data_IF_988912310468
#
_entry.id   IF_988912310468
#
_cell.length_a   1.000
_cell.length_b   1.000
_cell.length_c   1.000
_cell.angle_alpha   90.00
_cell.angle_beta   90.00
_cell.angle_gamma   90.00
#
_symmetry.space_group_name_H-M   'P 1'
#
loop_
_entity.id
_entity.type
_entity.pdbx_description
1 polymer ?
#
# COMPACT_ATOMS: atom_id res chain seq x y z
N UNK A 1 -31.05 -6.22 -20.28
CA UNK A 1 -29.89 -5.85 -20.89
C UNK A 1 -29.87 -7.35 -22.06
N UNK A 2 -29.99 -7.19 -23.03
CA UNK A 2 -29.79 -8.64 -24.13
C UNK A 2 -28.40 -9.10 -23.94
N UNK A 3 -27.82 -9.90 -23.24
CA UNK A 3 -26.81 -10.74 -22.55
C UNK A 3 -25.58 -10.28 -23.63
N UNK A 4 -26.20 -10.22 -25.21
CA UNK A 4 -25.21 -9.51 -26.27
C UNK A 4 -24.71 -8.10 -26.09
N UNK A 5 -25.66 -7.09 -25.30
CA UNK A 5 -25.59 -5.69 -24.86
C UNK A 5 -24.28 -5.26 -23.89
N UNK A 6 -24.44 -6.70 -23.20
CA UNK A 6 -23.43 -6.69 -21.84
C UNK A 6 -21.91 -7.07 -22.45
N UNK A 7 -21.88 -8.34 -23.10
CA UNK A 7 -20.87 -8.59 -23.44
C UNK A 7 -20.10 -7.54 -24.15
N UNK A 8 -21.04 -7.06 -25.15
CA UNK A 8 -19.84 -5.92 -26.31
C UNK A 8 -19.42 -4.31 -25.68
N UNK A 9 -20.40 -3.93 -24.12
CA UNK A 9 -20.38 -3.21 -23.66
C UNK A 9 -18.92 -4.09 -22.49
N UNK A 10 -18.95 -4.52 -22.25
CA UNK A 10 -17.67 -5.15 -21.35
C UNK A 10 -16.30 -5.11 -22.45
N UNK A 11 -16.36 -5.97 -23.28
CA UNK A 11 -15.48 -5.90 -24.49
C UNK A 11 -14.53 -4.11 -24.41
N UNK A 12 -15.51 -3.31 -24.80
CA UNK A 12 -14.81 -1.98 -24.90
C UNK A 12 -13.95 -1.57 -23.67
N UNK A 13 -14.57 -2.03 -22.52
CA UNK A 13 -14.55 -2.05 -21.01
C UNK A 13 -12.81 -2.35 -20.66
N UNK A 14 -12.83 -3.47 -21.61
CA UNK A 14 -11.38 -4.36 -20.92
C UNK A 14 -10.19 -3.62 -22.32
N UNK A 15 -10.76 -3.11 -23.63
CA UNK A 15 -9.39 -2.37 -24.43
C UNK A 15 -9.51 -0.87 -23.44
N UNK A 16 -10.47 -0.62 -22.96
CA UNK A 16 -9.86 1.07 -22.55
C UNK A 16 -9.43 0.91 -20.87
N UNK A 17 -9.66 -0.16 -20.47
CA UNK A 17 -8.45 -0.37 -19.44
C UNK A 17 -6.99 -0.89 -19.75
N UNK A 18 -6.69 -2.18 -21.07
CA UNK A 18 -5.49 -2.69 -21.38
C UNK A 18 -4.77 -1.44 -21.90
N UNK A 19 -5.42 0.07 -22.50
CA UNK A 19 -4.69 0.66 -22.61
C UNK A 19 -4.59 1.67 -21.78
N UNK A 20 -4.84 2.09 -20.99
CA UNK A 20 -5.06 2.63 -19.59
C UNK A 20 -3.65 1.89 -18.51
N UNK A 21 -3.79 0.68 -18.25
CA UNK A 21 -2.58 -0.36 -17.91
C UNK A 21 -1.31 -0.10 -18.58
N UNK A 22 -1.22 0.01 -20.04
CA UNK A 22 -0.46 0.05 -20.62
C UNK A 22 0.40 1.09 -20.58
N UNK A 23 0.31 2.94 -20.24
CA UNK A 23 0.39 3.81 -19.98
C UNK A 23 1.10 4.27 -19.07
N UNK A 24 0.56 3.04 -17.59
CA UNK A 24 0.45 3.56 -16.63
C UNK A 24 2.07 2.49 -16.19
N UNK A 25 2.55 1.29 -16.94
CA UNK A 25 3.23 0.77 -17.43
C UNK A 25 4.47 1.62 -18.08
N UNK A 26 4.61 2.14 -18.88
CA UNK A 26 5.22 2.90 -19.21
C UNK A 26 5.62 4.53 -18.78
N UNK A 27 4.74 5.02 -17.68
CA UNK A 27 5.01 6.00 -16.89
C UNK A 27 5.77 5.22 -15.35
N UNK A 28 5.81 4.02 -15.08
CA UNK A 28 6.11 3.49 -13.53
C UNK A 28 7.16 2.37 -13.90
N UNK A 29 7.45 1.87 -15.38
CA UNK A 29 8.13 0.86 -15.75
C UNK A 29 7.83 -0.14 -15.48
N UNK A 30 6.56 -0.66 -14.61
CA UNK A 30 6.30 -1.88 -13.82
C UNK A 30 4.85 -2.45 -14.56
N UNK A 31 4.56 -3.23 -13.84
CA UNK A 31 2.74 -3.44 -14.54
C UNK A 31 2.04 -2.59 -13.43
N UNK A 32 0.75 -2.88 -14.68
CA UNK A 32 -0.48 -1.73 -13.65
C UNK A 32 -0.94 -2.53 -12.45
N UNK A 33 -0.62 -3.23 -12.21
CA UNK A 33 -0.84 -4.10 -10.88
C UNK A 33 -0.73 -3.36 -9.53
N UNK A 34 -1.91 -3.63 -8.53
CA UNK A 34 -2.13 -2.82 -7.15
C UNK A 34 -0.81 -2.31 -6.21
N UNK A 35 0.20 -3.78 -6.19
CA UNK A 35 1.21 -3.83 -5.69
C UNK A 35 2.22 -3.04 -6.62
N UNK A 36 2.68 -2.92 -7.51
CA UNK A 36 3.66 -2.40 -8.06
C UNK A 36 3.21 -0.96 -8.19
N UNK A 37 2.41 -0.19 -8.85
CA UNK A 37 1.63 0.90 -8.69
C UNK A 37 2.15 1.29 -7.21
N UNK A 38 1.37 0.65 -6.48
CA UNK A 38 1.70 1.45 -5.21
C UNK A 38 3.18 1.24 -4.42
N UNK A 39 4.33 0.77 -5.03
CA UNK A 39 5.91 0.34 -5.08
C UNK A 39 6.03 1.13 -5.16
N UNK A 40 5.91 1.90 -6.43
CA UNK A 40 6.41 2.71 -7.24
C UNK A 40 6.22 4.09 -6.81
N UNK A 41 4.57 4.68 -5.96
CA UNK A 41 4.28 5.57 -5.66
C UNK A 41 5.62 5.66 -4.10
N UNK A 42 5.48 4.59 -3.19
CA UNK A 42 6.02 4.48 -1.83
C UNK A 42 7.50 5.08 -2.56
N UNK A 43 8.38 4.60 -3.52
CA UNK A 43 9.90 4.70 -4.41
C UNK A 43 10.25 6.29 -3.92
N UNK A 44 9.06 6.98 -4.96
CA UNK A 44 9.21 8.45 -5.17
C UNK A 44 8.91 9.28 -4.10
N UNK A 45 7.78 8.97 -3.39
CA UNK A 45 7.31 9.70 -1.61
C UNK A 45 8.59 9.42 -1.15
N UNK A 46 8.49 8.34 0.00
CA UNK A 46 9.67 7.88 0.78
C UNK A 46 11.33 7.66 -0.16
N UNK A 47 11.38 7.86 -0.97
CA UNK A 47 13.03 7.58 -1.44
C UNK A 47 13.53 6.28 -1.11
N UNK A 48 12.70 5.20 -1.29
CA UNK A 48 13.14 3.90 -1.26
C UNK A 48 13.87 3.57 -2.52
N UNK A 49 14.72 2.85 -2.53
CA UNK A 49 15.52 1.78 -3.28
C UNK A 49 14.12 0.57 -3.27
N UNK A 50 13.63 -0.11 -4.51
CA UNK A 50 13.09 -1.31 -4.71
C UNK A 50 14.09 -1.88 -4.99
N UNK A 51 13.77 -3.19 -4.78
CA UNK A 51 14.37 -4.33 -4.81
C UNK A 51 14.16 -5.16 -6.83
N UNK A 52 15.30 -5.78 -7.03
CA UNK A 52 15.09 -6.24 -8.22
C UNK A 52 14.30 -6.93 -8.63
N UNK A 53 14.12 -8.02 -7.60
CA UNK A 53 12.94 -9.21 -7.04
C UNK A 53 13.14 -9.79 -5.60
N UNK A 54 11.46 -9.78 -6.11
CA UNK A 54 10.79 -9.62 -4.50
C UNK A 54 10.98 -10.74 -3.59
N UNK A 55 11.02 -11.69 -4.38
CA UNK A 55 11.55 -13.07 -3.81
C UNK A 55 12.97 -13.36 -3.33
N UNK A 56 13.93 -13.08 -3.68
CA UNK A 56 15.33 -12.88 -2.98
C UNK A 56 15.68 -12.20 -1.75
N UNK A 57 15.13 -11.08 -1.59
CA UNK A 57 15.69 -10.00 -0.60
C UNK A 57 14.35 -10.33 0.54
N UNK A 58 13.05 -10.88 0.68
CA UNK A 58 12.59 -10.76 1.69
C UNK A 58 11.82 -9.57 2.10
N UNK A 59 12.10 -8.29 1.34
CA UNK A 59 11.16 -7.25 1.28
C UNK A 59 11.37 -6.53 0.04
N UNK A 60 10.44 -5.40 -0.24
CA UNK A 60 10.35 -4.57 -1.64
C UNK A 60 11.18 -3.72 -2.07
N UNK A 61 12.16 -2.81 -0.53
CA UNK A 61 12.83 -2.33 -0.76
C UNK A 61 13.77 -1.78 0.62
N UNK A 62 14.62 -0.44 -0.01
CA UNK A 62 15.66 0.26 1.61
C UNK A 62 15.40 1.35 0.92
N UNK A 63 15.24 2.17 2.16
CA UNK A 63 14.97 3.93 2.80
C UNK A 63 16.22 3.63 1.98
N UNK A 64 16.35 5.19 1.33
CA UNK A 64 17.83 5.72 0.40
C UNK A 64 18.08 7.29 1.60
N UNK A 65 17.20 7.96 2.47
CA UNK A 65 17.54 9.00 2.89
C UNK A 65 16.94 8.87 3.89
N UNK A 66 16.99 9.72 4.99
CA UNK A 66 15.77 10.40 5.85
C UNK A 66 16.19 9.74 7.20
N UNK A 67 15.66 9.37 8.32
CA UNK A 67 15.66 9.13 9.64
C UNK A 67 15.57 7.68 9.46
N UNK A 68 14.88 6.81 8.46
CA UNK A 68 15.00 5.39 8.27
C UNK A 68 15.89 5.02 7.27
N UNK A 69 17.20 5.73 6.95
CA UNK A 69 17.90 5.72 5.48
C UNK A 69 18.74 4.24 5.95
N UNK A 70 19.14 3.23 5.31
CA UNK A 70 19.41 1.73 5.16
C UNK A 70 18.57 0.45 5.88
N UNK A 71 17.15 1.08 6.24
CA UNK A 71 16.35 0.07 6.53
C UNK A 71 15.35 -0.74 5.70
N UNK A 72 14.81 -1.64 6.07
CA UNK A 72 14.06 -2.36 4.92
C UNK A 72 12.84 -2.07 5.11
N UNK A 73 11.87 -2.10 3.93
CA UNK A 73 10.37 -1.83 4.17
C UNK A 73 9.57 -2.85 3.06
N UNK A 74 8.29 -3.38 3.69
CA UNK A 74 7.78 -4.24 2.62
C UNK A 74 6.43 -3.02 2.67
N UNK A 75 5.86 -3.22 1.22
CA UNK A 75 4.68 -2.06 0.87
C UNK A 75 3.81 -2.44 0.66
N UNK A 76 2.58 -2.54 1.07
CA UNK A 76 1.36 -2.86 1.15
C UNK A 76 0.20 -1.98 0.66
N UNK A 77 -0.06 -2.25 -0.38
CA UNK A 77 -1.45 -1.32 -1.09
C UNK A 77 -3.02 -2.05 -1.25
N UNK A 78 -4.07 -1.34 -0.57
CA UNK A 78 -5.17 -1.69 -0.64
C UNK A 78 -5.86 -0.44 -1.00
N UNK A 79 -7.10 -1.09 -1.80
CA UNK A 79 -7.93 0.25 -2.53
C UNK A 79 -8.63 0.78 -1.66
N UNK A 80 -9.17 0.04 -0.56
CA UNK A 80 -10.09 0.16 0.74
C UNK A 80 -9.19 0.11 1.85
N UNK A 81 -9.80 1.32 2.93
CA UNK A 81 -9.64 1.04 4.49
C UNK A 81 -9.59 -0.63 4.71
N UNK A 82 -8.41 -1.13 4.65
CA UNK A 82 -7.62 -2.63 5.19
C UNK A 82 -7.97 -2.96 6.51
N UNK A 83 -8.33 -4.35 6.72
CA UNK A 83 -8.75 -4.36 8.22
C UNK A 83 -7.47 -5.63 8.80
N UNK A 84 -6.64 -5.93 7.76
CA UNK A 84 -5.80 -6.71 8.44
C UNK A 84 -4.94 -6.48 7.49
N UNK A 85 -3.36 -6.81 8.09
CA UNK A 85 -2.22 -6.92 6.89
C UNK A 85 -1.47 -8.19 6.86
N UNK A 86 -1.18 -8.43 5.21
CA UNK A 86 -0.27 -9.49 5.03
C UNK A 86 0.86 -9.40 5.60
N UNK A 87 1.34 -9.95 6.45
CA UNK A 87 2.95 -9.98 7.13
C UNK A 87 3.53 -11.36 6.39
N UNK A 88 4.41 -11.18 5.90
CA UNK A 88 5.22 -11.83 5.60
C UNK A 88 6.28 -12.74 6.65
N UNK A 89 6.80 -14.15 6.82
CA UNK A 89 7.69 -14.82 7.72
C UNK A 89 8.83 -14.25 7.01
N UNK A 90 9.54 -13.30 6.15
CA UNK A 90 10.79 -13.01 6.11
C UNK A 90 11.37 -11.54 7.07
N UNK A 91 12.09 -11.65 7.24
CA UNK A 91 12.71 -9.88 8.06
C UNK A 91 12.82 -8.90 7.40
N UNK A 92 11.73 -7.97 7.99
CA UNK A 92 12.28 -6.93 7.36
C UNK A 92 11.88 -5.88 8.35
N UNK A 93 12.58 -4.39 8.40
CA UNK A 93 12.43 -3.57 9.56
C UNK A 93 10.92 -2.87 9.45
N UNK A 94 10.42 -2.75 8.43
CA UNK A 94 9.25 -1.62 8.21
C UNK A 94 8.22 -2.66 7.44
N UNK A 95 6.65 -2.53 7.75
CA UNK A 95 5.69 -2.01 6.61
C UNK A 95 5.28 -1.17 6.62
N UNK A 96 5.41 -0.51 5.22
CA UNK A 96 4.47 0.36 4.69
C UNK A 96 3.02 0.51 4.32
N UNK A 97 1.71 0.66 4.62
CA UNK A 97 0.79 0.47 4.04
C UNK A 97 0.47 2.07 3.21
N UNK A 98 -0.12 1.79 1.89
CA UNK A 98 -0.79 2.87 1.46
C UNK A 98 -2.50 1.81 1.63
N UNK A 99 -3.50 3.01 1.76
CA UNK A 99 -4.63 2.79 2.22
C UNK A 99 -5.62 3.34 1.39
N UNK A 100 -6.21 3.08 0.54
CA UNK A 100 -7.67 3.76 0.07
C UNK A 100 -9.14 4.30 1.09
N UNK A 101 -10.35 4.93 0.51
CA UNK A 101 -11.30 5.12 1.67
C UNK A 101 -11.66 4.06 2.15
N UNK A 102 -12.48 4.53 3.19
CA UNK A 102 -13.88 3.34 3.49
C UNK A 102 -14.58 3.59 2.83
N UNK A 103 -14.79 2.46 2.21
CA UNK A 103 -16.29 1.49 1.26
C UNK A 103 -17.25 1.87 1.84
N UNK A 104 -18.78 2.38 1.32
CA UNK A 104 -19.94 2.31 1.33
C UNK A 104 -20.72 0.87 1.61
N UNK A 105 -21.57 0.39 2.35
CA UNK A 105 -22.01 -0.68 2.33
C UNK A 105 -22.87 -0.68 0.92
N UNK A 106 -23.06 -2.06 0.36
CA UNK A 106 -23.87 -2.60 -0.58
C UNK A 106 -23.41 -1.93 -1.64
N UNK A 107 -21.96 -1.53 -2.49
CA UNK A 107 -21.73 -1.39 -3.72
C UNK A 107 -20.93 -2.33 -4.38
N UNK A 108 -21.03 -2.67 -5.52
CA UNK A 108 -20.23 -3.99 -6.09
C UNK A 108 -18.58 -3.60 -6.16
N UNK A 109 -17.98 -4.31 -5.38
CA UNK A 109 -16.37 -4.02 -5.41
C UNK A 109 -15.85 -4.05 -6.22
N UNK A 110 -14.67 -2.38 -6.72
CA UNK A 110 -14.14 -2.22 -7.44
C UNK A 110 -12.92 -1.95 -6.79
N UNK A 111 -11.83 -2.20 -7.40
CA UNK A 111 -10.46 -2.07 -6.25
C UNK A 111 -10.63 -0.10 -6.86
N UNK A 112 -10.25 0.24 -6.22
CA UNK A 112 -10.58 1.89 -6.27
C UNK A 112 -9.12 2.20 -6.30
N UNK A 113 -8.19 2.99 -6.88
CA UNK A 113 -7.09 3.83 -7.35
C UNK A 113 -6.74 5.29 -6.48
N UNK A 114 -7.21 4.80 -5.23
CA UNK A 114 -7.04 5.84 -3.70
C UNK A 114 -6.20 5.96 -2.81
N UNK A 115 -5.40 7.21 -2.29
CA UNK A 115 -4.26 6.55 -0.89
C UNK A 115 -5.12 7.93 -0.03
N UNK A 116 -5.94 7.22 0.66
CA UNK A 116 -6.68 8.56 1.22
C UNK A 116 -5.58 8.50 2.62
N UNK A 117 -4.68 7.31 2.80
CA UNK A 117 -3.87 7.45 4.05
C UNK A 117 -2.92 6.12 3.98
N UNK A 118 -1.84 6.49 4.82
CA UNK A 118 -0.71 5.78 4.93
C UNK A 118 0.24 5.60 6.24
N UNK A 119 0.18 4.36 6.32
CA UNK A 119 0.31 3.76 8.00
C UNK A 119 2.29 2.94 7.95
N UNK A 120 3.18 3.35 8.86
CA UNK A 120 4.70 2.38 8.90
C UNK A 120 4.35 1.95 10.10
N UNK A 121 4.90 0.69 10.06
CA UNK A 121 4.57 -0.12 11.13
C UNK A 121 6.35 -0.66 11.47
N UNK A 122 6.60 -0.24 12.31
CA UNK A 122 7.82 -0.42 12.81
C UNK A 122 7.96 -2.46 12.84
N UNK A 123 8.25 -3.42 12.51
CA UNK A 123 7.61 -4.96 12.16
C UNK A 123 8.33 -5.35 14.06
N UNK A 124 9.11 -5.03 14.22
CA UNK A 124 9.23 -5.61 15.64
C UNK A 124 8.37 -5.38 17.02
N UNK A 125 7.42 -4.01 16.61
CA UNK A 125 6.68 -3.33 17.70
C UNK A 125 5.58 -4.08 17.09
N UNK A 126 4.90 -4.27 16.05
CA UNK A 126 4.48 -4.83 15.39
C UNK A 126 4.02 -6.50 16.27
N UNK A 127 4.82 -6.93 16.08
CA UNK A 127 5.24 -8.52 16.21
C UNK A 127 4.84 -8.62 17.75
N UNK A 128 5.75 -7.78 18.66
CA UNK A 128 5.37 -7.76 20.08
C UNK A 128 3.95 -7.57 20.19
N UNK A 129 3.13 -6.47 20.17
CA UNK A 129 1.57 -6.35 20.12
C UNK A 129 0.90 -7.35 19.46
N UNK A 130 1.12 -7.86 18.53
CA UNK A 130 0.27 -9.08 17.87
C UNK A 130 0.14 -10.28 18.83
N UNK A 131 1.50 -10.77 19.51
CA UNK A 131 1.96 -11.95 20.41
C UNK A 131 1.42 -11.50 21.44
N UNK A 132 1.34 -10.55 22.04
CA UNK A 132 1.23 -10.09 23.49
C UNK A 132 -0.63 -10.13 23.63
N UNK A 133 -1.03 -10.07 22.06
CA UNK A 133 -2.74 -10.55 21.91
C UNK A 133 -2.92 -11.88 21.64
N UNK A 134 -1.92 -12.70 21.09
CA UNK A 134 -2.45 -13.94 20.62
C UNK A 134 -3.38 -13.79 19.48
N UNK A 135 -2.83 -13.08 18.44
CA UNK A 135 -3.14 -13.03 17.14
C UNK A 135 -2.42 -13.78 16.37
N UNK A 136 -3.04 -14.53 15.82
CA UNK A 136 -2.32 -15.54 14.30
C UNK A 136 -1.73 -14.18 13.30
N UNK A 137 -0.13 -14.46 13.43
CA UNK A 137 0.25 -13.97 12.38
C UNK A 137 0.55 -14.11 10.53
N UNK A 138 0.25 -13.59 9.79
CA UNK A 138 0.04 -14.28 8.24
C UNK A 138 -0.96 -13.54 7.56
N UNK A 139 -1.60 -14.41 6.50
CA UNK A 139 -2.67 -13.56 5.66
C UNK A 139 -3.12 -12.95 6.36
N UNK A 140 -3.74 -11.30 5.92
CA UNK A 140 -5.23 -10.67 6.67
C UNK A 140 -4.68 -10.67 8.02
N UNK A 141 -3.84 -10.21 8.79
CA UNK A 141 -3.28 -10.58 10.03
C UNK A 141 -4.17 -8.88 10.97
N UNK A 142 -4.96 -9.28 11.84
CA UNK A 142 -5.88 -8.38 12.51
C UNK A 142 -4.90 -6.72 13.39
N UNK A 143 -5.15 -5.94 12.61
CA UNK A 143 -4.92 -4.59 13.01
C UNK A 143 -6.08 -4.00 13.74
N UNK A 144 -5.86 -3.65 15.18
CA UNK A 144 -6.73 -2.79 16.18
C UNK A 144 -6.59 -1.45 15.35
N UNK A 145 -7.94 -0.62 15.08
CA UNK A 145 -7.88 1.03 14.95
C UNK A 145 -6.90 1.90 15.34
N UNK A 146 -7.17 1.47 16.95
CA UNK A 146 -6.20 2.36 17.33
C UNK A 146 -4.77 2.16 17.18
N UNK A 147 -4.12 0.70 17.04
CA UNK A 147 -2.89 0.55 16.71
C UNK A 147 -2.35 0.85 15.36
N UNK A 148 -3.40 1.02 14.31
CA UNK A 148 -3.17 1.83 13.04
C UNK A 148 -2.82 3.09 13.56
N UNK A 149 -4.01 3.60 14.10
CA UNK A 149 -3.96 5.09 14.11
C UNK A 149 -2.47 5.87 14.63
N UNK A 150 -2.27 5.17 15.33
CA UNK A 150 -1.36 5.37 16.45
C UNK A 150 0.38 5.50 15.28
N UNK A 151 -0.08 4.60 14.21
CA UNK A 151 1.60 4.78 13.58
C UNK A 151 1.65 5.25 12.31
N UNK A 152 -0.06 6.31 11.84
CA UNK A 152 -0.09 6.52 10.59
C UNK A 152 1.22 7.83 10.16
N UNK A 153 1.36 7.78 8.76
CA UNK A 153 2.29 9.10 8.74
C UNK A 153 1.51 10.19 7.60
N UNK A 154 0.19 9.62 6.75
CA UNK A 154 -0.62 10.62 6.36
C UNK A 154 -1.89 10.08 6.33
N UNK A 155 -2.75 10.91 6.58
CA UNK A 155 -2.50 12.73 6.26
C UNK A 155 -1.69 13.33 7.35
N UNK A 156 -2.50 12.85 8.58
CA UNK A 156 -2.05 13.34 9.56
C UNK A 156 -1.06 12.40 10.80
N UNK A 157 -0.01 12.74 11.14
CA UNK A 157 0.77 11.87 11.67
C UNK A 157 0.16 11.51 13.22
N UNK A 158 0.33 9.94 13.26
CA UNK A 158 0.09 9.74 15.03
C UNK A 158 0.76 10.05 15.89
N UNK A 159 0.23 9.52 16.97
CA UNK A 159 1.27 9.84 18.15
C UNK A 159 2.24 9.06 18.12
N UNK A 160 2.47 8.09 17.84
CA UNK A 160 3.74 6.92 17.38
C UNK A 160 3.93 6.85 16.15
N UNK A 161 3.45 8.17 15.27
CA UNK A 161 4.30 7.71 14.32
C UNK A 161 5.93 7.93 13.46
N UNK A 162 6.35 7.26 13.21
CA UNK A 162 7.52 6.00 13.46
C UNK A 162 8.46 7.21 12.39
N UNK A 163 7.78 7.97 11.19
CA UNK A 163 8.28 9.41 10.75
C UNK A 163 7.07 10.30 10.40
N UNK A 164 7.82 11.70 10.45
CA UNK A 164 7.37 12.83 9.84
C UNK A 164 7.76 13.16 8.33
N UNK A 165 6.31 13.19 7.75
CA UNK A 165 6.45 13.58 6.33
C UNK A 165 6.72 15.18 6.27
N UNK A 166 7.50 15.17 5.47
CA UNK A 166 7.80 17.08 4.63
C UNK A 166 6.53 17.56 4.15
N UNK A 167 6.24 18.88 3.69
CA UNK A 167 5.12 19.23 3.22
C UNK A 167 5.39 18.36 1.55
N UNK A 168 6.58 18.36 1.04
CA UNK A 168 6.68 17.82 -0.12
C UNK A 168 5.91 16.69 -0.29
N UNK A 169 6.77 15.54 0.35
CA UNK A 169 5.75 14.30 0.70
C UNK A 169 4.77 13.89 0.45
N UNK A 170 3.91 14.85 1.82
CA UNK A 170 2.70 14.72 2.01
C UNK A 170 1.72 15.14 0.32
N UNK A 171 2.40 16.20 -0.25
CA UNK A 171 1.84 17.18 -1.17
C UNK A 171 1.54 16.08 -2.54
N UNK A 172 2.65 15.35 -2.00
CA UNK A 172 2.88 14.06 -3.62
C UNK A 172 2.02 12.94 -3.38
N UNK A 173 1.51 12.17 -2.00
CA UNK A 173 0.89 11.26 -1.94
C UNK A 173 -0.75 11.78 -2.17
N UNK A 174 -1.05 13.40 -1.44
CA UNK A 174 -2.44 13.64 -2.19
C UNK A 174 -2.59 13.52 -3.70
N UNK A 175 -2.10 13.96 -4.53
CA UNK A 175 -1.93 13.61 -5.66
C UNK A 175 -3.37 12.43 -5.94
N UNK A 176 -3.12 11.15 -5.25
CA UNK A 176 -3.87 10.12 -5.55
C UNK A 176 -4.95 9.78 -4.55
N UNK A 177 -5.63 11.22 -4.02
CA UNK A 177 -7.02 10.96 -3.56
C UNK A 177 -6.96 11.20 -1.89
#
# INVERSE_FOLDING_TARGET
MDVNDDLHSLAELLRVRDEAEARIAEVTGRSARQGDVGEFIASRVFDIELAATATQAGHDGVFRSGPLMGRTVNIKTYGDAFTGIDISPHPCDYYLVLSGPRRPAGTVRHHQWQISEAFLFDTARLRALLTERDVKIGMATSVRKSDLEAVRVFPEPGPNSPLLLTPEQAALLALFG
#
